data_IF_165954935137
#
_entry.id   IF_165954935137
#
_cell.length_a   1.000
_cell.length_b   1.000
_cell.length_c   1.000
_cell.angle_alpha   90.00
_cell.angle_beta   90.00
_cell.angle_gamma   90.00
#
_symmetry.space_group_name_H-M   'P 1'
#
loop_
_entity.id
_entity.type
_entity.pdbx_description
1 polymer ?
#
# COMPACT_ATOMS: atom_id res chain seq x y z
N UNK A 1 -2.41 15.92 -5.06
CA UNK A 1 -1.79 15.35 -3.78
C UNK A 1 -0.23 15.81 -3.61
N UNK A 2 0.13 16.35 -2.39
CA UNK A 2 1.47 16.60 -2.54
C UNK A 2 2.23 15.22 -2.24
N UNK A 3 3.13 14.73 -3.08
CA UNK A 3 4.07 13.72 -2.57
C UNK A 3 3.30 12.48 -4.22
N UNK A 4 2.52 13.10 -4.57
CA UNK A 4 2.12 12.07 -5.54
C UNK A 4 2.89 12.35 -7.20
N UNK A 5 3.70 12.60 -7.90
CA UNK A 5 4.25 12.53 -9.12
C UNK A 5 2.99 12.11 -9.78
N UNK A 6 3.34 12.62 -12.15
CA UNK A 6 2.99 12.16 -12.53
C UNK A 6 3.11 10.25 -12.98
N UNK A 7 4.48 9.79 -12.48
CA UNK A 7 4.69 8.97 -12.81
C UNK A 7 4.17 7.67 -11.77
N UNK A 8 4.38 8.47 -10.45
CA UNK A 8 3.67 7.88 -9.08
C UNK A 8 1.99 7.02 -9.03
N UNK A 9 1.34 8.63 -9.81
CA UNK A 9 -0.32 8.17 -10.51
C UNK A 9 -0.33 7.23 -11.34
N UNK A 10 0.09 7.63 -12.13
CA UNK A 10 0.00 6.54 -13.68
C UNK A 10 0.47 4.93 -13.32
N UNK A 11 1.31 5.00 -12.52
CA UNK A 11 1.88 3.71 -12.13
C UNK A 11 0.60 3.00 -11.06
N UNK A 12 0.52 3.98 -10.18
CA UNK A 12 -0.68 3.08 -9.39
C UNK A 12 -2.16 3.08 -9.94
N UNK A 13 -2.63 3.83 -11.06
CA UNK A 13 -3.36 3.77 -12.09
C UNK A 13 -3.81 2.74 -12.82
N UNK A 14 -2.38 2.40 -13.78
CA UNK A 14 -1.97 1.13 -13.90
C UNK A 14 -2.19 -0.16 -13.67
N UNK A 15 -1.23 -0.03 -12.38
CA UNK A 15 -1.05 -1.35 -11.41
C UNK A 15 -2.61 -1.65 -11.05
N UNK A 16 -3.09 -0.70 -10.55
CA UNK A 16 -4.58 -0.93 -9.55
C UNK A 16 -5.92 -1.80 -10.43
N UNK A 17 -5.55 -0.88 -11.77
CA UNK A 17 -7.41 -1.05 -12.85
C UNK A 17 -8.70 -0.85 -12.24
N UNK A 18 -9.38 -1.66 -12.68
CA UNK A 18 -10.58 -1.89 -11.39
C UNK A 18 -10.72 -1.83 -10.45
N UNK A 19 -11.44 -1.06 -9.33
CA UNK A 19 -11.06 -1.53 -7.82
C UNK A 19 -12.01 -2.90 -7.52
N UNK A 20 -12.91 -3.26 -8.62
CA UNK A 20 -13.45 -4.66 -8.37
C UNK A 20 -12.95 -5.56 -8.40
N UNK A 21 -12.04 -5.93 -8.68
CA UNK A 21 -11.19 -7.03 -8.84
C UNK A 21 -10.97 -7.39 -7.34
N UNK A 22 -10.86 -6.72 -6.63
CA UNK A 22 -10.29 -7.14 -5.07
C UNK A 22 -12.16 -7.42 -4.39
N UNK A 23 -12.11 -8.33 -3.45
CA UNK A 23 -13.53 -8.76 -3.23
C UNK A 23 -13.75 -7.95 -1.75
N UNK A 24 -12.03 -7.79 -1.24
CA UNK A 24 -12.27 -7.66 0.38
C UNK A 24 -11.53 -6.39 0.32
N UNK A 25 -11.52 -5.27 1.25
CA UNK A 25 -10.88 -4.24 1.39
C UNK A 25 -9.68 -4.72 2.19
N UNK A 26 -9.17 -6.17 2.39
CA UNK A 26 -7.48 -6.17 2.73
C UNK A 26 -6.91 -6.72 1.45
N UNK A 27 -7.85 -7.13 0.55
CA UNK A 27 -6.94 -8.07 -0.76
C UNK A 27 -6.16 -6.79 -1.45
N UNK A 28 -6.60 -5.64 -1.85
CA UNK A 28 -6.08 -4.51 -2.29
C UNK A 28 -4.38 -4.07 -1.24
N UNK A 29 -4.67 -3.91 -0.46
CA UNK A 29 -3.37 -3.26 0.32
C UNK A 29 -2.50 -4.49 0.72
N UNK A 30 -2.90 -5.73 0.80
CA UNK A 30 -1.95 -6.93 0.53
C UNK A 30 -1.97 -7.26 -0.82
N UNK A 31 -2.72 -7.15 -2.43
CA UNK A 31 -1.58 -7.27 -3.16
C UNK A 31 -0.65 -6.06 -3.52
N UNK A 32 -0.66 -4.99 -3.07
CA UNK A 32 -0.17 -3.48 -2.53
C UNK A 32 1.29 -3.68 -1.83
N UNK A 33 1.41 -5.04 -1.38
CA UNK A 33 2.25 -5.24 0.03
C UNK A 33 2.36 -4.18 0.97
N UNK A 34 1.33 -3.28 0.82
CA UNK A 34 1.37 -2.27 2.18
C UNK A 34 0.84 -2.43 3.90
N UNK A 35 0.37 -3.69 3.90
CA UNK A 35 0.04 -4.68 4.72
C UNK A 35 0.88 -5.76 5.06
N UNK A 36 0.55 -6.51 6.60
CA UNK A 36 1.40 -7.64 6.78
C UNK A 36 0.08 -8.75 6.76
N UNK A 37 0.41 -9.61 5.71
CA UNK A 37 -0.24 -10.82 5.21
C UNK A 37 -0.82 -11.39 7.09
N UNK A 38 -0.59 -11.05 7.89
CA UNK A 38 -1.19 -11.93 9.08
C UNK A 38 -2.76 -12.23 9.17
N UNK A 39 -3.41 -13.11 8.99
CA UNK A 39 -4.81 -13.89 9.50
C UNK A 39 -4.28 -14.26 11.05
N UNK A 40 -4.74 -13.17 11.63
CA UNK A 40 -5.02 -13.58 13.39
C UNK A 40 -6.17 -13.84 13.69
N UNK A 41 -6.37 -15.20 14.25
CA UNK A 41 -7.64 -14.88 15.27
C UNK A 41 -7.47 -15.35 16.58
N UNK A 42 -7.89 -15.43 17.65
CA UNK A 42 -8.51 -14.82 18.59
C UNK A 42 -6.83 -14.98 19.38
N UNK A 43 -6.10 -13.79 18.71
CA UNK A 43 -4.53 -13.80 19.52
C UNK A 43 -3.28 -14.79 18.80
N UNK A 44 -3.90 -15.78 18.13
CA UNK A 44 -3.32 -16.66 17.46
C UNK A 44 -3.13 -16.36 15.55
N UNK A 45 -1.67 -16.97 15.41
CA UNK A 45 -1.74 -16.53 13.68
C UNK A 45 -2.13 -17.97 13.45
N UNK A 46 -3.39 -17.76 13.11
CA UNK A 46 -3.91 -18.85 11.66
C UNK A 46 -3.24 -19.60 10.43
N UNK A 47 -2.73 -18.29 9.81
CA UNK A 47 -1.96 -18.63 8.64
C UNK A 47 -1.34 -17.64 7.85
N UNK A 48 -0.34 -17.31 7.11
CA UNK A 48 0.20 -16.22 6.28
C UNK A 48 -0.36 -16.74 4.82
N UNK A 49 -0.52 -15.72 4.28
CA UNK A 49 -1.08 -15.49 2.83
C UNK A 49 0.55 -15.45 2.06
N UNK A 50 0.42 -16.25 0.83
CA UNK A 50 1.82 -15.96 0.00
C UNK A 50 2.19 -14.77 -0.17
N UNK A 51 3.20 -13.71 0.90
CA UNK A 51 4.20 -12.76 0.30
C UNK A 51 5.00 -12.17 -0.58
N UNK A 52 5.01 -13.60 -1.47
CA UNK A 52 6.09 -13.66 -2.49
C UNK A 52 5.43 -12.98 -3.48
N UNK A 53 3.89 -13.48 -3.97
CA UNK A 53 3.10 -13.02 -5.45
C UNK A 53 2.11 -11.67 -5.15
N UNK A 54 2.76 -10.72 -4.17
CA UNK A 54 2.39 -9.31 -4.53
C UNK A 54 3.25 -8.57 -5.57
N UNK A 55 2.21 -7.46 -6.05
CA UNK A 55 2.87 -6.55 -6.92
C UNK A 55 4.19 -5.52 -6.52
N UNK A 56 5.39 -6.17 -6.89
CA UNK A 56 6.37 -5.33 -6.49
C UNK A 56 6.96 -3.85 -7.06
N UNK A 57 5.64 -3.61 -8.21
CA UNK A 57 5.78 -1.98 -8.95
C UNK A 57 5.06 -0.91 -7.69
N UNK A 58 3.59 -1.80 -7.70
CA UNK A 58 3.19 -0.98 -6.52
C UNK A 58 3.21 -0.70 -5.25
N UNK A 59 4.09 -1.87 -4.60
CA UNK A 59 4.52 -1.93 -3.44
C UNK A 59 6.02 -0.84 -3.47
N UNK A 60 6.73 -0.82 -4.34
CA UNK A 60 7.37 0.59 -4.57
C UNK A 60 6.85 1.92 -4.85
N UNK A 61 5.69 1.75 -5.70
CA UNK A 61 5.28 3.30 -6.13
C UNK A 61 4.56 4.15 -4.58
N UNK A 62 3.72 3.27 -3.74
CA UNK A 62 3.53 2.99 -2.46
C UNK A 62 4.12 3.85 -1.31
N UNK A 63 5.65 3.05 -1.29
CA UNK A 63 6.70 3.20 -0.42
C UNK A 63 7.39 5.14 -1.10
N UNK A 64 7.75 4.84 -2.02
CA UNK A 64 7.88 6.10 -3.01
C UNK A 64 6.64 7.66 -2.67
N UNK A 65 6.02 7.26 -2.83
CA UNK A 65 4.76 8.13 -2.42
C UNK A 65 5.43 8.40 -1.00
N UNK A 66 4.78 7.53 -0.18
CA UNK A 66 4.99 8.40 1.38
C UNK A 66 6.16 8.88 2.01
N UNK A 67 7.24 8.66 1.45
CA UNK A 67 8.64 9.38 1.55
C UNK A 67 8.39 10.30 1.07
N UNK A 68 8.02 10.64 0.00
CA UNK A 68 7.86 11.99 -0.83
C UNK A 68 6.66 13.21 0.02
N UNK A 69 5.55 12.32 0.32
CA UNK A 69 4.66 12.53 1.53
C UNK A 69 5.70 13.17 2.78
N UNK A 70 6.04 12.78 3.51
CA UNK A 70 6.93 13.42 4.45
C UNK A 70 7.72 14.32 4.15
N UNK A 71 8.11 14.51 3.38
CA UNK A 71 9.06 15.69 2.68
C UNK A 71 8.35 17.02 2.05
N UNK A 72 7.13 16.65 1.74
CA UNK A 72 7.02 17.49 0.82
C UNK A 72 4.83 18.37 1.43
N UNK A 73 4.98 17.50 2.64
CA UNK A 73 3.37 17.50 3.48
C UNK A 73 3.84 17.97 4.75
N UNK A 74 3.30 19.05 5.04
CA UNK A 74 3.61 19.21 6.65
C UNK A 74 2.57 18.26 7.71
N UNK A 75 1.33 18.35 6.93
CA UNK A 75 -0.08 17.61 7.51
C UNK A 75 0.75 15.96 7.85
N UNK A 76 1.38 15.41 6.36
CA UNK A 76 1.82 13.85 6.56
C UNK A 76 2.77 13.57 7.35
N UNK A 77 3.99 15.00 7.04
CA UNK A 77 4.82 15.10 8.66
C UNK A 77 4.35 14.72 9.61
N UNK A 78 3.85 15.84 10.49
CA UNK A 78 2.87 15.56 11.65
C UNK A 78 2.21 14.41 12.23
N UNK A 79 1.69 13.29 11.21
CA UNK A 79 1.21 12.22 11.26
C UNK A 79 2.41 11.27 11.45
N UNK A 80 3.29 11.06 11.08
CA UNK A 80 4.99 10.72 11.50
C UNK A 80 5.30 11.05 12.73
N UNK A 81 5.21 11.98 13.08
CA UNK A 81 6.43 12.76 14.38
C UNK A 81 5.33 12.13 15.41
N UNK A 82 3.99 11.95 15.53
CA UNK A 82 3.65 11.40 17.02
C UNK A 82 4.11 10.21 16.83
#
# INVERSE_FOLDING_TARGET
>A
MPGIGPVLATTIMLGTGTISRFTEVGDFPSYCRCVDSRRESNRRKKGEVDTKDGNKYLAWAFVKAASFAMCLCLEARRFFER
#
